data_IF_412484996570
#
_entry.id   IF_412484996570
#
_cell.length_a   1.000
_cell.length_b   1.000
_cell.length_c   1.000
_cell.angle_alpha   90.00
_cell.angle_beta   90.00
_cell.angle_gamma   90.00
#
_symmetry.space_group_name_H-M   'P 1'
#
loop_
_entity.id
_entity.type
_entity.pdbx_description
1 polymer ?
#
# COMPACT_ATOMS: atom_id res chain seq x y z
N UNK A 1 22.75 42.78 54.84
CA UNK A 1 21.73 42.84 53.50
C UNK A 1 22.08 41.85 52.40
N UNK A 2 21.99 40.66 52.30
CA UNK A 2 20.76 40.21 50.95
C UNK A 2 21.51 40.99 49.87
N UNK A 3 21.60 39.97 49.20
CA UNK A 3 20.47 39.47 47.69
C UNK A 3 21.53 39.18 46.38
N UNK A 4 21.77 38.68 45.68
CA UNK A 4 20.80 37.46 45.35
C UNK A 4 21.08 36.33 44.57
N UNK A 5 21.16 34.95 44.71
CA UNK A 5 21.68 33.98 43.53
C UNK A 5 20.87 33.64 42.49
N UNK A 6 20.56 33.86 41.83
CA UNK A 6 19.09 33.40 40.61
C UNK A 6 19.83 32.46 40.59
N UNK A 7 19.14 30.79 40.70
CA UNK A 7 19.17 29.72 39.96
C UNK A 7 18.01 29.73 38.54
N UNK A 8 18.47 29.43 37.87
CA UNK A 8 17.69 29.35 36.47
C UNK A 8 17.39 27.56 36.39
N UNK A 9 16.27 27.71 36.72
CA UNK A 9 16.07 25.87 36.41
C UNK A 9 15.61 26.05 35.25
N UNK A 10 15.86 25.79 34.09
CA UNK A 10 15.52 25.46 32.52
C UNK A 10 14.69 24.16 32.65
N UNK A 11 13.38 23.81 32.94
CA UNK A 11 12.68 23.30 32.42
C UNK A 11 12.41 23.10 30.93
N UNK A 12 13.47 22.27 30.50
CA UNK A 12 12.97 21.64 28.85
C UNK A 12 11.75 20.46 29.30
N UNK A 13 10.71 20.81 28.89
CA UNK A 13 9.55 19.98 28.66
C UNK A 13 9.79 19.54 27.42
N UNK A 14 10.07 18.27 27.45
CA UNK A 14 9.99 17.21 26.38
C UNK A 14 8.90 16.90 25.74
N UNK A 15 8.34 18.12 24.82
CA UNK A 15 7.11 17.79 23.87
C UNK A 15 7.67 16.79 23.35
N UNK A 16 7.22 15.37 24.05
CA UNK A 16 6.52 13.74 23.36
C UNK A 16 5.96 14.07 22.07
N UNK A 17 6.56 14.40 20.70
CA UNK A 17 6.07 14.71 19.36
C UNK A 17 5.02 13.58 19.23
N UNK A 18 3.37 14.20 19.40
CA UNK A 18 2.03 13.21 18.90
C UNK A 18 2.50 12.07 17.81
N UNK A 19 2.37 11.05 18.59
CA UNK A 19 2.38 10.15 17.07
C UNK A 19 1.68 10.20 16.05
N UNK A 20 1.52 10.06 14.86
CA UNK A 20 1.09 10.60 13.84
C UNK A 20 -0.16 9.77 13.61
N UNK A 21 -1.36 10.66 13.11
CA UNK A 21 -2.49 9.76 13.10
C UNK A 21 -2.49 8.74 11.92
N UNK A 22 -2.84 7.61 11.77
CA UNK A 22 -3.27 7.04 10.70
C UNK A 22 -4.36 7.51 10.21
N UNK A 23 -4.35 7.56 8.63
CA UNK A 23 -5.90 8.06 7.78
C UNK A 23 -5.66 6.51 6.89
N UNK A 24 -6.23 5.66 6.99
CA UNK A 24 -6.51 4.42 5.95
C UNK A 24 -7.62 5.08 4.98
N UNK A 25 -6.86 4.51 3.56
CA UNK A 25 -7.95 5.21 2.52
C UNK A 25 -8.12 4.17 1.48
N UNK A 26 -9.36 3.81 0.87
CA UNK A 26 -9.69 2.61 -0.02
C UNK A 26 -10.65 3.55 -0.71
N UNK A 27 -10.86 2.90 -2.20
CA UNK A 27 -11.96 3.16 -2.71
C UNK A 27 -12.22 2.36 -3.48
N UNK A 28 -14.25 2.68 -3.08
CA UNK A 28 -15.39 1.46 -3.79
C UNK A 28 -16.25 2.67 -4.97
N UNK A 29 -16.77 2.47 -5.79
CA UNK A 29 -17.78 3.18 -6.72
C UNK A 29 -19.01 2.58 -6.16
N UNK A 30 -19.21 1.39 -5.55
CA UNK A 30 -20.62 0.47 -5.47
C UNK A 30 -20.45 -0.27 -4.18
N UNK A 31 -21.40 -0.29 -3.43
CA UNK A 31 -21.39 -1.41 -1.93
C UNK A 31 -20.82 -2.47 -2.53
N UNK A 32 -20.26 -3.40 -2.65
CA UNK A 32 -19.88 -4.82 -3.13
C UNK A 32 -19.18 -5.25 -1.14
N UNK A 33 -19.39 -6.92 -1.43
CA UNK A 33 -19.05 -7.96 -0.06
C UNK A 33 -17.83 -7.82 0.13
N UNK A 34 -16.49 -8.02 -1.17
CA UNK A 34 -15.21 -7.83 -1.02
C UNK A 34 -14.39 -6.54 -0.45
N UNK A 35 -14.94 -5.54 -0.48
CA UNK A 35 -14.71 -4.61 0.36
C UNK A 35 -14.57 -4.92 2.17
N UNK A 36 -16.04 -5.90 2.35
CA UNK A 36 -15.91 -6.25 3.42
C UNK A 36 -14.47 -7.06 4.05
N UNK A 37 -13.75 -7.65 2.77
CA UNK A 37 -12.74 -8.50 3.38
C UNK A 37 -11.44 -7.34 4.11
N UNK A 38 -11.26 -5.98 2.99
CA UNK A 38 -10.01 -5.33 3.41
C UNK A 38 -10.51 -4.68 5.02
N UNK A 39 -12.18 -3.81 4.66
CA UNK A 39 -12.53 -3.43 6.10
C UNK A 39 -12.22 -4.36 7.49
N UNK A 40 -13.10 -5.43 7.00
CA UNK A 40 -13.30 -6.23 8.36
C UNK A 40 -12.30 -6.81 8.95
N UNK A 41 -10.72 -7.07 8.34
CA UNK A 41 -9.58 -7.42 8.30
C UNK A 41 -8.84 -5.92 9.39
N UNK A 42 -9.37 -5.02 8.36
CA UNK A 42 -8.38 -3.84 9.39
C UNK A 42 -9.40 -3.51 10.94
N UNK A 43 -10.64 -3.66 11.06
CA UNK A 43 -11.33 -3.72 12.00
C UNK A 43 -10.96 -4.76 13.60
N UNK A 44 -10.64 -5.89 12.85
CA UNK A 44 -10.12 -7.09 13.57
C UNK A 44 -8.48 -6.54 14.17
N UNK A 45 -8.10 -5.71 13.56
CA UNK A 45 -6.81 -5.31 14.14
C UNK A 45 -6.46 -3.92 14.13
N UNK A 46 -8.03 -3.09 14.64
CA UNK A 46 -8.18 -2.42 15.73
C UNK A 46 -8.20 -1.04 14.74
N UNK A 47 -8.13 -0.77 13.99
CA UNK A 47 -8.32 0.60 13.10
C UNK A 47 -9.37 0.67 11.63
N UNK A 48 -9.55 1.80 11.51
CA UNK A 48 -11.53 1.71 10.53
C UNK A 48 -10.93 2.71 9.49
N UNK A 49 -10.77 1.78 8.21
CA UNK A 49 -10.66 2.74 6.66
C UNK A 49 -11.62 3.70 6.80
N UNK A 50 -11.61 4.60 5.91
CA UNK A 50 -12.51 5.53 5.27
C UNK A 50 -12.92 5.00 3.79
N UNK A 51 -13.85 4.36 3.54
CA UNK A 51 -13.91 4.13 2.42
C UNK A 51 -14.66 5.41 1.27
N UNK A 52 -13.44 5.83 0.17
CA UNK A 52 -14.28 6.97 -0.18
C UNK A 52 -14.76 6.43 -2.10
N UNK A 53 -15.88 7.04 -2.85
CA UNK A 53 -15.58 7.31 -3.69
C UNK A 53 -17.35 6.39 -3.94
N UNK A 54 -18.49 6.03 -2.91
CA UNK A 54 -19.73 5.37 -3.60
C UNK A 54 -20.59 6.37 -4.19
N UNK A 55 -20.87 5.78 -5.18
CA UNK A 55 -22.23 6.75 -5.76
C UNK A 55 -21.31 7.26 -7.30
N UNK A 56 -19.88 7.69 -7.11
CA UNK A 56 -19.23 8.07 -8.53
C UNK A 56 -18.63 6.44 -8.93
N UNK A 57 -18.94 6.64 -10.83
CA UNK A 57 -18.63 5.73 -11.76
C UNK A 57 -17.17 6.12 -11.72
N UNK A 58 -16.34 4.88 -11.92
CA UNK A 58 -14.80 4.80 -12.37
C UNK A 58 -14.90 2.96 -13.10
N UNK A 59 -14.06 3.34 -14.48
CA UNK A 59 -13.84 2.21 -14.83
C UNK A 59 -12.60 2.10 -14.46
N UNK A 60 -12.55 0.21 -14.79
CA UNK A 60 -11.29 -0.28 -14.49
C UNK A 60 -9.90 -0.26 -15.68
N UNK A 61 -8.96 -0.33 -15.22
CA UNK A 61 -7.90 -0.03 -16.26
C UNK A 61 -7.50 1.51 -16.77
N UNK A 62 -8.33 2.20 -17.36
CA UNK A 62 -8.08 3.51 -17.94
C UNK A 62 -8.81 4.30 -17.52
N UNK A 63 -10.16 4.26 -16.55
CA UNK A 63 -11.13 5.16 -15.47
C UNK A 63 -10.77 5.29 -14.17
N UNK A 64 -9.47 5.51 -14.02
CA UNK A 64 -8.90 4.97 -12.32
C UNK A 64 -8.87 6.48 -12.39
N UNK A 65 -9.07 7.73 -12.89
CA UNK A 65 -8.67 9.15 -12.63
C UNK A 65 -9.78 9.39 -11.48
N UNK A 66 -11.23 8.93 -11.64
CA UNK A 66 -12.09 9.66 -10.78
C UNK A 66 -11.51 8.81 -9.23
N UNK A 67 -11.02 7.59 -9.12
CA UNK A 67 -10.99 7.40 -8.07
C UNK A 67 -9.40 8.19 -7.54
N UNK A 68 -8.17 8.24 -7.77
CA UNK A 68 -7.03 9.22 -7.70
C UNK A 68 -7.90 10.55 -7.26
N UNK A 69 -8.69 11.17 -7.41
CA UNK A 69 -9.10 12.47 -7.75
C UNK A 69 -10.46 12.41 -6.48
N UNK A 70 -11.06 11.39 -5.91
CA UNK A 70 -11.52 11.06 -4.33
C UNK A 70 -10.80 11.39 -3.44
N UNK A 71 -9.18 10.03 -3.76
CA UNK A 71 -8.23 9.85 -2.07
C UNK A 71 -7.73 11.27 -2.27
N UNK A 72 -7.49 12.12 -3.28
CA UNK A 72 -7.11 13.12 -3.61
C UNK A 72 -7.66 14.11 -2.79
N UNK A 73 -9.27 14.34 -2.89
CA UNK A 73 -10.26 15.07 -1.81
C UNK A 73 -10.03 14.57 -0.49
N UNK A 74 -9.90 13.58 -0.25
CA UNK A 74 -10.00 13.46 0.96
C UNK A 74 -8.61 13.79 1.87
N UNK A 75 -7.41 13.66 1.39
CA UNK A 75 -5.92 14.17 1.73
C UNK A 75 -5.84 15.77 1.70
N UNK A 76 -6.87 16.06 0.93
CA UNK A 76 -6.72 17.45 0.69
C UNK A 76 -7.72 18.66 2.02
N UNK A 77 -8.71 17.48 2.11
CA UNK A 77 -9.89 18.32 3.14
C UNK A 77 -9.75 17.79 4.39
N UNK A 78 -9.16 16.07 4.94
CA UNK A 78 -9.33 15.68 5.98
C UNK A 78 -8.35 15.21 6.83
N UNK A 79 -7.30 15.44 6.21
CA UNK A 79 -6.00 15.43 7.04
C UNK A 79 -4.66 16.49 6.99
N UNK A 80 -3.80 16.41 7.78
CA UNK A 80 -2.76 17.38 8.45
C UNK A 80 -1.45 17.10 7.41
N UNK A 81 -0.88 17.78 7.96
CA UNK A 81 0.44 17.80 7.34
C UNK A 81 1.76 16.98 7.29
N UNK A 82 1.41 16.60 8.50
CA UNK A 82 1.90 15.80 9.29
C UNK A 82 1.54 13.85 9.50
N UNK A 83 -0.09 13.95 9.37
CA UNK A 83 -0.32 12.64 9.30
C UNK A 83 0.09 11.73 8.01
N UNK A 84 -0.70 10.14 8.22
CA UNK A 84 0.00 9.00 7.55
C UNK A 84 -1.11 8.85 7.08
N UNK A 85 -0.97 8.73 5.34
CA UNK A 85 -1.78 8.48 4.88
C UNK A 85 -1.71 6.96 4.28
N UNK A 86 -2.14 5.70 4.23
CA UNK A 86 -2.33 4.15 3.78
C UNK A 86 -3.51 4.67 2.88
N UNK A 87 -2.79 4.45 1.52
CA UNK A 87 -4.16 3.83 0.50
C UNK A 87 -3.85 2.50 0.21
N UNK A 88 -5.04 1.44 0.20
CA UNK A 88 -5.12 0.38 -0.40
C UNK A 88 -6.46 0.03 -1.14
N UNK A 89 -6.19 -1.00 -2.47
CA UNK A 89 -7.02 -0.97 -2.95
C UNK A 89 -8.26 -1.85 -2.54
N UNK A 90 -9.75 -2.13 -2.75
CA UNK A 90 -10.73 -2.09 -1.81
C UNK A 90 -10.94 -3.84 -1.97
N UNK A 91 -10.43 -4.21 -2.88
CA UNK A 91 -11.49 -5.77 -2.98
C UNK A 91 -10.59 -6.99 -2.75
N UNK A 92 -9.18 -6.89 -2.86
CA UNK A 92 -8.17 -7.79 -2.48
C UNK A 92 -6.94 -7.23 -1.60
N UNK A 93 -7.07 -6.38 -0.60
CA UNK A 93 -6.30 -6.45 0.27
C UNK A 93 -6.82 -7.33 1.43
N UNK A 94 -5.75 -7.57 2.63
CA UNK A 94 -6.04 -8.39 3.69
C UNK A 94 -4.97 -7.80 4.84
N UNK A 95 -5.46 -7.31 6.30
CA UNK A 95 -4.63 -6.88 7.02
C UNK A 95 -4.53 -8.19 8.22
N UNK A 96 -3.12 -8.48 8.35
CA UNK A 96 -2.59 -9.39 9.34
C UNK A 96 -2.07 -8.70 10.29
N UNK A 97 -1.98 -7.27 10.77
CA UNK A 97 -0.82 -6.63 11.57
C UNK A 97 -2.31 -5.37 11.55
N UNK A 98 -1.89 -4.96 13.14
CA UNK A 98 -2.23 -3.53 14.00
C UNK A 98 -1.96 -2.44 13.07
N UNK A 99 -2.74 -1.12 13.70
CA UNK A 99 -2.17 0.35 13.13
C UNK A 99 -0.87 0.81 13.73
N UNK A 100 -0.81 0.07 15.20
CA UNK A 100 0.46 0.52 15.79
C UNK A 100 1.98 0.15 14.82
N UNK A 101 1.76 -1.33 14.43
CA UNK A 101 2.56 -1.99 14.13
C UNK A 101 3.01 -1.54 12.25
N UNK A 102 2.15 -1.00 11.79
CA UNK A 102 1.42 -0.47 10.27
C UNK A 102 2.71 0.76 10.50
N UNK A 103 2.21 1.77 11.58
CA UNK A 103 2.97 2.82 11.64
C UNK A 103 4.49 2.60 12.40
N UNK A 104 4.82 1.98 12.61
CA UNK A 104 5.97 1.80 13.64
C UNK A 104 6.71 1.03 12.06
N UNK A 105 6.56 0.47 11.08
CA UNK A 105 6.94 0.04 10.33
C UNK A 105 7.30 1.19 9.54
N UNK A 106 5.91 1.98 8.85
CA UNK A 106 6.21 3.04 7.97
C UNK A 106 7.55 4.02 8.48
N UNK A 107 7.51 4.41 9.98
CA UNK A 107 8.65 5.72 10.37
C UNK A 107 9.85 4.90 10.50
N UNK A 108 9.99 3.24 10.62
CA UNK A 108 11.47 2.97 10.70
C UNK A 108 11.65 2.95 9.36
N UNK A 109 10.99 2.59 8.14
CA UNK A 109 11.65 2.62 6.53
C UNK A 109 11.86 3.97 6.30
N UNK A 110 10.73 5.13 6.83
CA UNK A 110 10.87 6.42 6.54
C UNK A 110 12.64 6.98 7.03
N UNK A 111 12.99 6.54 8.11
CA UNK A 111 13.81 7.07 8.77
C UNK A 111 15.12 6.28 7.88
N UNK A 112 15.00 4.87 7.59
CA UNK A 112 16.27 4.43 6.90
C UNK A 112 16.12 5.23 5.87
N UNK A 113 15.42 5.30 5.10
CA UNK A 113 15.51 5.53 3.30
C UNK A 113 15.08 6.68 3.11
N UNK A 114 14.70 8.15 3.70
CA UNK A 114 15.18 9.35 4.25
C UNK A 114 13.92 9.57 2.95
N UNK A 115 12.79 8.84 3.11
CA UNK A 115 11.69 9.24 2.27
C UNK A 115 10.52 8.95 2.57
N UNK A 116 9.52 9.56 2.22
CA UNK A 116 8.09 9.89 3.15
C UNK A 116 7.38 9.35 2.10
N UNK A 117 7.08 8.84 1.24
CA UNK A 117 6.14 8.01 0.38
C UNK A 117 6.62 6.55 -0.09
N UNK A 118 6.48 5.37 0.24
CA UNK A 118 6.76 4.42 0.19
C UNK A 118 5.10 3.34 -0.66
N UNK A 119 6.04 3.08 -1.78
CA UNK A 119 5.00 2.17 -2.21
C UNK A 119 4.95 0.69 -2.07
N UNK A 120 4.50 -0.15 -1.68
CA UNK A 120 4.58 -1.54 -2.33
C UNK A 120 5.24 -1.99 -3.69
N UNK A 121 6.27 -2.83 -3.63
CA UNK A 121 6.82 -3.38 -4.36
C UNK A 121 5.99 -5.17 -4.74
N UNK A 122 6.78 -5.00 -6.45
CA UNK A 122 5.89 -6.15 -7.43
C UNK A 122 7.36 -7.15 -7.61
N UNK A 123 7.14 -8.12 -8.73
CA UNK A 123 8.48 -9.10 -9.14
C UNK A 123 8.61 -8.20 -10.54
N UNK A 124 7.26 -8.10 -11.27
CA UNK A 124 7.20 -8.07 -12.61
C UNK A 124 7.32 -6.38 -13.15
N UNK A 125 7.82 -6.01 -13.95
CA UNK A 125 7.47 -4.46 -14.48
C UNK A 125 6.34 -4.19 -15.54
N UNK A 126 5.24 -3.02 -15.53
CA UNK A 126 4.66 -2.95 -16.57
C UNK A 126 4.72 -1.73 -17.05
N UNK A 127 5.89 -0.86 -17.09
CA UNK A 127 6.49 0.36 -17.34
C UNK A 127 7.43 -0.44 -18.83
N UNK A 128 7.37 0.83 -19.60
CA UNK A 128 8.54 0.83 -20.84
C UNK A 128 9.95 1.76 -19.77
N UNK A 129 10.08 2.08 -18.81
CA UNK A 129 10.88 2.90 -17.61
C UNK A 129 11.67 1.74 -17.05
N UNK A 130 11.63 0.90 -17.26
CA UNK A 130 12.09 -0.42 -16.47
C UNK A 130 13.73 -0.28 -16.05
N UNK A 131 14.17 0.18 -16.82
CA UNK A 131 15.76 0.18 -16.67
C UNK A 131 16.22 1.32 -16.09
N UNK A 132 15.07 2.81 -15.43
CA UNK A 132 15.37 3.61 -14.58
C UNK A 132 14.57 3.51 -13.29
N UNK A 133 14.49 1.76 -12.95
CA UNK A 133 14.31 1.10 -11.75
C UNK A 133 15.68 1.51 -11.15
N UNK A 134 15.71 1.80 -9.62
CA UNK A 134 17.03 1.61 -8.83
C UNK A 134 17.25 0.00 -9.03
N UNK A 135 18.91 -0.32 -8.65
CA UNK A 135 19.46 -1.79 -8.93
C UNK A 135 18.71 -2.26 -7.35
N UNK A 136 18.38 -3.56 -7.36
CA UNK A 136 18.42 -4.31 -6.28
C UNK A 136 18.46 -5.25 -6.07
N UNK A 137 18.87 -6.20 -4.98
CA UNK A 137 19.05 -7.65 -4.81
C UNK A 137 17.86 -8.41 -4.80
N UNK A 138 16.51 -7.43 -4.19
CA UNK A 138 15.39 -8.40 -4.13
C UNK A 138 14.56 -8.84 -5.05
N UNK A 139 13.95 -9.67 -5.48
CA UNK A 139 12.59 -10.09 -6.32
C UNK A 139 11.84 -9.09 -6.45
N UNK A 140 11.34 -8.12 -5.47
CA UNK A 140 10.04 -7.53 -5.43
C UNK A 140 10.94 -5.99 -5.95
N UNK A 141 11.16 -5.66 -7.36
CA UNK A 141 12.13 -4.70 -7.40
C UNK A 141 11.06 -2.94 -8.02
N UNK A 142 9.81 -3.65 -8.72
CA UNK A 142 8.92 -2.65 -9.31
C UNK A 142 8.07 -2.03 -8.48
N UNK A 143 7.66 -0.87 -8.85
CA UNK A 143 6.20 -0.59 -8.01
C UNK A 143 4.70 -1.20 -8.15
N UNK A 144 4.34 -1.63 -7.33
CA UNK A 144 2.60 -1.50 -7.70
C UNK A 144 1.72 0.06 -6.95
N UNK A 145 0.62 -0.11 -7.51
CA UNK A 145 -0.09 1.27 -6.65
C UNK A 145 -0.96 1.11 -6.04
N UNK A 146 -1.48 -0.72 -6.15
CA UNK A 146 -2.59 -1.13 -5.15
C UNK A 146 -2.42 -0.82 -4.12
N UNK A 147 -1.17 -0.67 -3.03
CA UNK A 147 -1.07 0.09 -2.00
C UNK A 147 0.25 0.96 -1.94
N UNK A 148 0.06 2.30 -1.16
CA UNK A 148 1.24 2.84 -0.74
C UNK A 148 0.71 3.76 0.58
N UNK A 149 1.63 4.37 1.37
CA UNK A 149 1.71 4.69 2.95
C UNK A 149 2.81 5.88 2.55
N UNK A 150 2.50 6.91 3.36
CA UNK A 150 3.43 7.89 3.27
C UNK A 150 2.46 9.33 3.95
N UNK A 151 3.63 10.17 4.13
CA UNK A 151 3.21 11.47 4.85
C UNK A 151 1.84 12.17 4.22
N UNK A 152 0.80 12.89 4.62
CA UNK A 152 -0.03 13.80 3.96
C UNK A 152 0.73 14.85 3.27
N UNK A 153 1.60 15.40 3.45
CA UNK A 153 2.64 16.48 2.61
C UNK A 153 2.94 16.00 1.30
N UNK A 154 3.84 14.88 1.69
CA UNK A 154 4.09 14.17 0.26
C UNK A 154 3.24 13.37 -0.45
N UNK A 155 2.10 13.03 -0.30
CA UNK A 155 1.32 12.52 -0.92
C UNK A 155 0.05 13.44 -1.77
N UNK A 156 0.23 15.51 -0.59
CA UNK A 156 -0.32 16.22 -1.25
C UNK A 156 0.44 17.06 -2.80
N UNK A 157 2.00 16.31 -2.52
CA UNK A 157 2.64 16.75 -3.75
C UNK A 157 2.69 15.95 -4.87
N UNK A 158 2.39 14.38 -4.04
CA UNK A 158 1.78 13.67 -5.68
C UNK A 158 0.49 13.87 -6.09
N UNK A 159 -0.48 14.77 -5.53
CA UNK A 159 -1.97 14.58 -5.78
C UNK A 159 -1.87 16.13 -6.25
N UNK A 160 -0.69 17.45 -6.21
CA UNK A 160 -0.75 18.39 -6.12
C UNK A 160 -1.94 19.33 -7.53
N UNK A 161 -2.12 18.54 -8.41
CA UNK A 161 -3.10 19.01 -9.67
C UNK A 161 -4.01 17.69 -9.62
N UNK A 162 -5.12 18.02 -9.86
CA UNK A 162 -6.42 16.83 -10.01
C UNK A 162 -5.56 16.31 -11.64
N UNK A 163 -5.95 14.62 -11.21
CA UNK A 163 -6.14 13.86 -12.51
C UNK A 163 -6.97 13.84 -13.51
N UNK A 164 -6.36 13.93 -14.98
CA UNK A 164 -7.34 14.03 -16.05
C UNK A 164 -8.00 12.61 -16.45
N UNK A 165 -9.17 12.40 -17.29
CA UNK A 165 -9.52 11.33 -17.53
C UNK A 165 -9.57 11.55 -18.60
N UNK A 166 -8.81 10.42 -19.87
CA UNK A 166 -7.79 9.28 -19.49
C UNK A 166 -6.47 9.96 -18.64
N UNK A 167 -5.76 8.79 -18.09
CA UNK A 167 -4.55 9.63 -17.34
C UNK A 167 -3.69 9.26 -18.82
N UNK A 168 -2.88 10.56 -18.47
CA UNK A 168 -2.07 10.39 -19.90
C UNK A 168 -0.38 10.69 -19.36
N UNK A 169 0.56 9.79 -19.82
CA UNK A 169 1.68 10.27 -19.76
C UNK A 169 2.44 11.68 -20.42
N UNK A 170 3.74 11.80 -20.74
CA UNK A 170 3.98 13.06 -21.11
C UNK A 170 3.60 13.56 -22.14
N UNK A 171 3.48 12.24 -23.65
CA UNK A 171 3.89 12.32 -24.66
C UNK A 171 2.31 12.35 -24.82
N UNK A 172 1.25 12.29 -24.28
CA UNK A 172 -0.29 12.62 -24.55
C UNK A 172 -0.81 11.01 -24.63
N UNK A 173 -0.01 9.88 -24.42
CA UNK A 173 -0.59 8.72 -24.32
C UNK A 173 -1.78 8.17 -23.26
N UNK A 174 -2.96 7.73 -23.76
CA UNK A 174 -3.16 7.05 -22.30
C UNK A 174 -2.21 6.03 -21.63
N UNK A 175 -2.43 5.86 -20.30
CA UNK A 175 -1.69 5.25 -19.58
C UNK A 175 -2.41 4.63 -18.22
N UNK A 176 -2.48 3.67 -17.99
CA UNK A 176 -2.57 3.23 -16.75
C UNK A 176 -2.32 3.72 -15.27
N UNK A 177 -3.44 3.47 -14.11
CA UNK A 177 -2.84 4.01 -13.33
C UNK A 177 -1.34 3.60 -11.91
N UNK A 178 -1.21 2.22 -12.40
CA UNK A 178 -0.07 1.74 -12.47
C UNK A 178 1.47 2.64 -13.06
N UNK A 179 0.97 2.82 -14.08
CA UNK A 179 2.28 3.27 -14.98
C UNK A 179 1.86 4.84 -14.48
N UNK A 180 1.30 5.56 -14.03
CA UNK A 180 1.10 6.90 -13.58
C UNK A 180 1.83 7.24 -12.78
N UNK A 181 1.64 6.77 -11.21
CA UNK A 181 2.29 5.87 -10.35
C UNK A 181 3.93 6.22 -10.39
N UNK A 182 4.09 5.41 -11.70
CA UNK A 182 5.32 4.59 -11.57
C UNK A 182 6.20 5.95 -12.26
N UNK A 183 5.55 6.80 -13.30
CA UNK A 183 6.34 7.85 -13.38
C UNK A 183 6.40 8.77 -12.83
N UNK A 184 5.67 9.39 -11.72
CA UNK A 184 5.80 9.71 -10.55
C UNK A 184 7.09 9.25 -9.42
N UNK A 185 7.01 7.70 -9.12
CA UNK A 185 8.52 7.68 -8.25
C UNK A 185 9.15 7.39 -8.87
N UNK A 186 9.66 7.14 -10.66
CA UNK A 186 10.96 7.54 -11.11
C UNK A 186 11.35 8.61 -11.36
N UNK A 187 10.94 9.91 -11.00
CA UNK A 187 11.13 11.70 -11.40
C UNK A 187 11.23 11.70 -9.75
N UNK A 188 10.96 11.36 -8.80
CA UNK A 188 10.76 11.53 -7.40
C UNK A 188 11.13 10.50 -6.56
N UNK A 189 12.46 10.13 -7.04
CA UNK A 189 13.33 8.97 -5.98
C UNK A 189 14.18 9.49 -5.13
N UNK A 190 13.77 10.46 -4.73
CA UNK A 190 14.66 11.35 -3.36
C UNK A 190 13.25 11.57 -2.29
N UNK A 191 12.16 11.29 -2.92
CA UNK A 191 11.19 11.45 -1.80
C UNK A 191 10.46 10.08 -1.79
N UNK A 192 10.53 9.45 -2.78
CA UNK A 192 9.30 8.34 -2.70
C UNK A 192 10.59 7.06 -2.79
N UNK A 193 9.90 5.74 -1.92
CA UNK A 193 11.08 4.67 -1.85
C UNK A 193 9.68 3.09 -2.31
N UNK A 194 10.60 2.11 -2.32
CA UNK A 194 10.05 0.63 -2.55
C UNK A 194 9.98 -0.35 -1.42
N UNK A 195 9.44 -0.43 -0.96
CA UNK A 195 9.18 -1.71 -0.03
C UNK A 195 9.83 -2.87 -0.68
N UNK A 196 10.72 -2.66 -1.32
CA UNK A 196 11.74 -3.89 -1.39
C UNK A 196 11.64 -5.30 -0.79
N UNK A 197 11.86 -4.66 0.35
CA UNK A 197 12.45 -5.76 1.61
C UNK A 197 10.69 -6.64 1.87
N UNK A 198 9.91 -5.98 1.36
CA UNK A 198 8.59 -6.32 1.88
C UNK A 198 8.23 -6.56 3.52
N UNK A 199 8.68 -5.35 4.15
CA UNK A 199 8.85 -5.23 5.64
C UNK A 199 7.53 -4.70 5.78
N UNK A 200 6.98 -3.88 4.89
CA UNK A 200 5.48 -3.50 5.64
C UNK A 200 3.87 -4.30 4.70
N UNK A 201 4.24 -3.80 3.31
CA UNK A 201 2.91 -4.67 2.26
C UNK A 201 3.91 -5.81 1.29
N UNK A 202 2.71 -6.82 1.32
CA UNK A 202 3.00 -7.59 0.10
C UNK A 202 2.31 -7.87 -1.15
N UNK A 203 2.73 -7.73 -2.11
CA UNK A 203 2.03 -8.72 -3.29
C UNK A 203 2.26 -9.99 -3.01
N UNK A 204 0.59 -10.67 -2.97
CA UNK A 204 0.65 -11.87 -2.95
C UNK A 204 0.10 -12.57 -4.13
N UNK A 205 0.78 -13.25 -5.41
CA UNK A 205 0.36 -13.54 -6.12
C UNK A 205 0.12 -15.25 -6.16
N UNK A 206 0.87 -16.35 -5.35
CA UNK A 206 0.53 -17.27 -5.04
C UNK A 206 0.80 -17.69 -3.35
N UNK A 207 0.74 -18.75 -2.45
CA UNK A 207 1.28 -18.94 -1.45
C UNK A 207 1.09 -20.67 -1.32
N UNK A 208 2.66 -20.86 -0.82
CA UNK A 208 2.75 -22.01 -0.92
C UNK A 208 2.13 -23.04 -0.11
N UNK A 209 1.36 -24.40 -0.80
CA UNK A 209 0.54 -25.03 -0.09
C UNK A 209 -0.98 -24.91 -0.26
N UNK A 210 -1.15 -23.52 -0.67
CA UNK A 210 -2.24 -23.08 -0.87
C UNK A 210 -2.85 -22.95 -2.13
N UNK A 211 -4.30 -23.51 -2.65
CA UNK A 211 -4.72 -23.37 -4.13
C UNK A 211 -4.87 -21.98 -4.80
N UNK A 212 -4.53 -21.71 -5.71
CA UNK A 212 -5.09 -20.12 -6.50
C UNK A 212 -4.46 -20.61 -7.97
N UNK A 213 -5.09 -19.53 -8.59
CA UNK A 213 -4.93 -19.37 -10.12
C UNK A 213 -3.61 -19.18 -10.38
N UNK A 214 -2.70 -18.36 -9.41
CA UNK A 214 -1.12 -18.37 -9.17
C UNK A 214 -0.31 -19.82 -9.54
N UNK A 215 -0.68 -20.58 -8.93
CA UNK A 215 -0.09 -22.01 -9.23
C UNK A 215 0.63 -22.57 -10.15
N UNK A 216 -0.23 -21.97 -11.31
CA UNK A 216 0.68 -22.11 -12.90
C UNK A 216 1.51 -21.22 -13.47
N UNK A 217 1.90 -20.31 -12.31
CA UNK A 217 2.56 -19.12 -12.74
C UNK A 217 3.96 -18.91 -12.59
N UNK A 218 4.92 -18.94 -13.53
CA UNK A 218 6.27 -19.20 -13.23
C UNK A 218 6.95 -17.50 -12.83
N UNK A 219 6.52 -16.92 -12.05
CA UNK A 219 6.68 -15.52 -11.53
C UNK A 219 7.64 -15.91 -10.24
N UNK A 220 8.83 -15.20 -10.06
CA UNK A 220 9.55 -15.71 -8.74
C UNK A 220 9.41 -14.88 -7.21
N UNK A 221 7.71 -13.78 -7.69
CA UNK A 221 7.03 -12.70 -6.65
C UNK A 221 6.13 -13.93 -6.04
N UNK A 222 5.84 -14.91 -6.72
CA UNK A 222 4.91 -16.12 -6.18
C UNK A 222 5.33 -17.49 -5.48
N UNK A 223 6.72 -16.78 -5.42
CA UNK A 223 7.40 -17.91 -4.33
C UNK A 223 8.11 -17.91 -2.95
N UNK A 224 8.07 -18.83 -2.45
CA UNK A 224 8.52 -18.21 -0.69
C UNK A 224 7.66 -17.61 0.19
N UNK A 225 6.25 -17.83 -0.05
CA UNK A 225 4.97 -17.17 0.63
C UNK A 225 4.47 -18.31 1.29
N UNK A 226 4.24 -18.50 2.65
CA UNK A 226 3.95 -19.26 3.40
C UNK A 226 3.02 -18.84 4.57
N UNK A 227 2.17 -20.11 4.98
CA UNK A 227 1.09 -19.36 5.98
C UNK A 227 2.00 -20.11 7.14
N UNK A 228 2.43 -19.58 8.86
CA UNK A 228 2.81 -19.94 9.42
C UNK A 228 2.65 -18.72 10.64
N UNK A 229 1.95 -20.18 11.57
CA UNK A 229 1.29 -19.70 12.82
C UNK A 229 -0.14 -18.74 12.27
N UNK A 230 -0.86 -18.85 11.52
CA UNK A 230 -1.94 -18.00 10.68
C UNK A 230 -1.98 -16.53 10.11
N UNK A 231 -0.28 -16.52 10.02
CA UNK A 231 -0.26 -15.26 9.16
C UNK A 231 0.85 -15.62 7.92
N UNK A 232 0.79 -15.24 6.89
CA UNK A 232 1.62 -14.79 6.12
C UNK A 232 3.01 -14.28 6.53
N UNK A 233 3.98 -15.45 5.55
CA UNK A 233 5.48 -15.10 6.17
C UNK A 233 6.38 -15.51 4.62
N UNK A 234 7.34 -14.50 4.24
CA UNK A 234 7.95 -14.14 3.16
C UNK A 234 9.37 -14.41 3.76
N UNK A 235 9.69 -15.90 3.43
CA UNK A 235 10.64 -16.65 3.38
C UNK A 235 11.96 -16.51 2.59
N UNK A 236 11.87 -15.56 1.81
CA UNK A 236 12.82 -15.08 1.13
C UNK A 236 13.14 -13.37 1.41
N UNK A 237 12.75 -13.10 2.56
CA UNK A 237 13.36 -11.29 2.68
C UNK A 237 13.10 -11.72 4.25
N UNK A 238 12.79 -12.90 4.90
CA UNK A 238 12.41 -12.94 6.20
C UNK A 238 11.41 -12.13 6.93
N UNK A 239 10.69 -11.58 6.65
CA UNK A 239 9.33 -11.13 6.78
C UNK A 239 7.91 -11.23 7.52
N UNK A 240 7.37 -10.83 8.20
CA UNK A 240 5.80 -11.02 8.12
C UNK A 240 5.58 -9.79 7.90
N UNK A 241 4.57 -9.51 6.94
CA UNK A 241 4.31 -7.87 6.20
C UNK A 241 2.94 -7.79 6.81
N UNK A 242 2.31 -6.46 7.54
CA UNK A 242 1.12 -6.61 7.95
C UNK A 242 -0.18 -6.23 7.16
N UNK A 243 0.40 -5.99 5.84
CA UNK A 243 -0.67 -5.51 4.91
C UNK A 243 -0.38 -6.45 3.75
N UNK A 244 -1.59 -7.31 2.96
CA UNK A 244 -1.58 -8.35 2.11
C UNK A 244 -2.14 -7.64 0.54
N UNK A 245 -1.62 -7.99 -0.42
CA UNK A 245 -2.26 -7.49 -1.84
C UNK A 245 -2.44 -8.43 -2.62
N UNK A 246 -3.45 -8.65 -2.93
CA UNK A 246 -3.57 -9.93 -3.79
C UNK A 246 -4.05 -9.84 -5.39
N UNK A 247 -3.35 -8.71 -6.04
CA UNK A 247 -3.24 -8.48 -7.15
C UNK A 247 -3.64 -9.88 -8.32
N UNK A 248 -4.39 -9.16 -9.46
CA UNK A 248 -4.29 -10.26 -10.33
C UNK A 248 -4.92 -11.47 -10.30
N UNK A 249 -4.38 -12.62 -10.25
CA UNK A 249 -4.32 -14.10 -9.68
C UNK A 249 -4.08 -14.28 -8.46
N UNK A 250 -3.74 -13.53 -7.75
CA UNK A 250 -4.71 -13.52 -6.14
C UNK A 250 -5.43 -13.70 -5.66
N UNK A 251 -6.47 -12.77 -6.33
CA UNK A 251 -7.73 -12.58 -6.23
C UNK A 251 -9.15 -13.13 -7.28
N UNK A 252 -8.60 -13.47 -7.90
CA UNK A 252 -9.42 -13.79 -9.31
C UNK A 252 -9.71 -15.36 -9.03
N UNK A 253 -11.02 -15.23 -8.85
CA UNK A 253 -11.12 -17.12 -8.93
C UNK A 253 -11.09 -17.95 -10.14
N UNK A 254 -10.46 -19.03 -9.63
CA UNK A 254 -9.78 -19.82 -10.47
C UNK A 254 -11.52 -20.82 -10.77
N UNK A 255 -12.16 -20.76 -12.06
CA UNK A 255 -13.06 -22.19 -12.35
C UNK A 255 -13.01 -22.66 -12.61
N UNK A 256 -11.79 -23.15 -13.18
CA UNK A 256 -11.21 -24.65 -14.10
C UNK A 256 -10.60 -25.91 -13.08
N UNK A 257 -10.73 -25.15 -12.02
CA UNK A 257 -9.83 -26.31 -10.41
C UNK A 257 -11.06 -27.42 -10.16
N UNK A 258 -10.92 -28.62 -10.28
CA UNK A 258 -11.38 -29.52 -10.08
C UNK A 258 -12.54 -29.72 -9.30
N UNK A 259 -11.82 -29.63 -7.95
CA UNK A 259 -12.21 -29.88 -6.15
C UNK A 259 -12.76 -28.43 -5.63
N UNK A 260 -11.68 -27.19 -6.14
CA UNK A 260 -11.76 -25.75 -5.55
C UNK A 260 -12.31 -25.13 -6.07
N UNK A 261 -13.13 -24.92 -7.36
CA UNK A 261 -14.36 -24.21 -8.32
C UNK A 261 -14.70 -23.00 -7.50
N UNK A 262 -13.84 -21.82 -8.38
CA UNK A 262 -14.32 -20.68 -8.17
C UNK A 262 -13.82 -19.64 -6.41
N UNK A 263 -12.60 -20.27 -6.12
CA UNK A 263 -11.64 -19.99 -4.75
C UNK A 263 -10.56 -19.15 -5.27
N UNK A 264 -10.09 -18.20 -5.07
CA UNK A 264 -8.75 -17.87 -5.00
C UNK A 264 -7.73 -17.71 -4.00
N UNK A 265 -6.44 -17.32 -4.01
CA UNK A 265 -5.45 -17.70 -2.73
C UNK A 265 -6.00 -16.43 -2.06
N UNK A 266 -6.83 -15.02 -2.20
CA UNK A 266 -7.13 -14.29 -0.92
C UNK A 266 -7.77 -15.27 -0.22
N UNK A 267 -9.03 -15.82 -0.66
CA UNK A 267 -9.85 -16.77 0.33
C UNK A 267 -9.73 -18.18 0.42
N UNK A 268 -8.47 -19.06 -0.06
CA UNK A 268 -7.62 -19.96 0.51
C UNK A 268 -7.17 -19.71 1.98
N UNK A 269 -6.11 -18.19 1.40
CA UNK A 269 -5.42 -17.67 2.45
C UNK A 269 -6.80 -17.68 4.42
N UNK A 270 -7.91 -17.59 4.13
CA UNK A 270 -8.91 -17.60 5.23
C UNK A 270 -9.36 -19.11 5.35
N UNK A 271 -9.09 -19.84 5.04
CA UNK A 271 -9.82 -21.14 4.94
C UNK A 271 -8.91 -22.15 5.70
N UNK A 272 -7.90 -22.22 5.94
CA UNK A 272 -6.61 -22.62 7.02
C UNK A 272 -6.67 -21.86 7.90
#
# INVERSE_FOLDING_TARGET
MRSSSAIFLSLFASVTASRPRLHAVTYANIPDPRVALSVGTAELHGFYPVVVGYGHEATWAYGLATLANKVRSYIFNKTNGDDIILFFDAWDVIFQGGEEEIVDRFLDIERREQRSLIYHAEASCTSSRVDDYPPTKSTWRYLNCGLYIGRSWAMRELYKNPLKDPLQDKEGRSIRLQNWHTEYFLDNQDTVALDTGCELMQVVLAIESLHGLADHLDDPGARGLVVSDGKLVNTVTHTTPPILHFPGVGHWPDWWHEERVGTCTAYEFFRD
#
